data_IF_103423837063
#
_entry.id   IF_103423837063
#
_cell.length_a   1.000
_cell.length_b   1.000
_cell.length_c   1.000
_cell.angle_alpha   90.00
_cell.angle_beta   90.00
_cell.angle_gamma   90.00
#
_symmetry.space_group_name_H-M   'P 1'
#
loop_
_entity.id
_entity.type
_entity.pdbx_description
1 polymer ?
#
# COMPACT_ATOMS: atom_id res chain seq x y z
N UNK A 1 53.97 -38.79 -39.51
CA UNK A 1 53.32 -37.86 -39.06
C UNK A 1 52.28 -37.51 -38.26
N UNK A 2 52.52 -37.24 -36.69
CA UNK A 2 51.17 -37.25 -35.79
C UNK A 2 50.47 -35.53 -35.91
N UNK A 3 49.47 -35.59 -35.86
CA UNK A 3 48.80 -34.02 -35.62
C UNK A 3 47.67 -34.49 -34.45
N UNK A 4 48.11 -33.62 -33.61
CA UNK A 4 47.52 -33.33 -32.25
C UNK A 4 46.19 -32.79 -31.81
N UNK A 5 45.22 -33.33 -31.83
CA UNK A 5 44.07 -32.66 -31.26
C UNK A 5 44.05 -31.97 -29.87
N UNK A 6 44.30 -30.34 -30.15
CA UNK A 6 43.61 -30.05 -29.36
C UNK A 6 42.10 -29.68 -28.55
N UNK A 7 41.78 -30.31 -27.56
CA UNK A 7 40.41 -30.28 -26.95
C UNK A 7 40.53 -29.01 -25.92
N UNK A 8 39.44 -28.28 -26.09
CA UNK A 8 39.42 -27.19 -25.03
C UNK A 8 38.25 -27.99 -23.75
N UNK A 9 39.27 -27.99 -22.78
CA UNK A 9 38.70 -28.84 -21.44
C UNK A 9 37.52 -27.40 -21.51
N UNK A 10 36.06 -27.95 -21.72
CA UNK A 10 34.78 -26.71 -20.91
C UNK A 10 35.05 -27.16 -19.27
N UNK A 11 35.19 -25.79 -18.96
CA UNK A 11 35.20 -25.36 -17.78
C UNK A 11 33.74 -25.61 -17.16
N UNK A 12 33.76 -26.92 -16.62
CA UNK A 12 32.07 -27.14 -15.99
C UNK A 12 32.16 -26.59 -14.53
N UNK A 13 31.60 -24.94 -15.02
CA UNK A 13 31.25 -24.04 -13.81
C UNK A 13 30.21 -24.65 -13.26
N UNK A 14 30.17 -25.23 -11.84
CA UNK A 14 29.14 -26.32 -11.04
C UNK A 14 27.88 -25.00 -11.11
N UNK A 15 26.51 -25.57 -10.97
CA UNK A 15 25.49 -25.01 -10.62
C UNK A 15 25.60 -24.44 -9.42
N UNK A 16 26.45 -24.51 -8.50
CA UNK A 16 26.24 -23.71 -7.03
C UNK A 16 26.42 -22.16 -6.77
N UNK A 17 27.35 -21.73 -7.85
CA UNK A 17 27.16 -20.14 -8.22
C UNK A 17 25.75 -19.60 -7.78
N UNK A 18 25.01 -20.15 -8.35
CA UNK A 18 23.59 -19.61 -8.58
C UNK A 18 22.72 -19.12 -7.04
N UNK A 19 23.22 -20.07 -5.81
CA UNK A 19 23.10 -19.95 -4.55
C UNK A 19 23.49 -18.92 -3.95
N UNK A 20 25.21 -18.82 -4.38
CA UNK A 20 25.85 -17.86 -3.56
C UNK A 20 26.08 -16.48 -3.78
N UNK A 21 25.28 -16.18 -4.31
CA UNK A 21 25.32 -14.54 -5.05
C UNK A 21 23.83 -13.96 -4.07
N UNK A 22 22.78 -14.62 -3.54
CA UNK A 22 21.90 -14.93 -3.07
C UNK A 22 21.86 -14.13 -1.76
N UNK A 23 22.94 -15.20 -1.34
CA UNK A 23 22.58 -15.33 0.15
C UNK A 23 23.98 -14.06 0.30
N UNK A 24 24.91 -13.82 -0.12
CA UNK A 24 25.67 -12.82 -0.02
C UNK A 24 24.80 -11.67 -0.47
N UNK A 25 24.34 -11.07 -0.91
CA UNK A 25 23.24 -9.67 -1.15
C UNK A 25 22.01 -9.84 0.06
N UNK A 26 22.08 -10.87 0.55
CA UNK A 26 21.11 -11.23 2.32
C UNK A 26 21.85 -10.50 3.04
N UNK A 27 22.74 -10.90 3.35
CA UNK A 27 23.70 -10.58 4.24
C UNK A 27 24.62 -8.80 4.18
N UNK A 28 24.36 -8.60 2.90
CA UNK A 28 24.92 -6.98 2.52
C UNK A 28 24.11 -6.25 3.03
N UNK A 29 22.55 -6.71 2.72
CA UNK A 29 21.53 -5.63 2.80
C UNK A 29 21.61 -5.38 4.47
N UNK A 30 21.71 -6.66 5.01
CA UNK A 30 20.96 -6.94 6.65
C UNK A 30 22.21 -5.86 7.33
N UNK A 31 23.58 -6.04 6.93
CA UNK A 31 24.67 -5.04 7.49
C UNK A 31 24.70 -3.42 6.80
N UNK A 32 23.76 -3.42 5.86
CA UNK A 32 23.40 -2.14 5.38
C UNK A 32 22.36 -1.14 6.51
N UNK A 33 21.50 -2.00 6.70
CA UNK A 33 20.32 -1.74 7.67
C UNK A 33 20.44 -1.48 9.14
N UNK A 34 21.48 -2.49 9.60
CA UNK A 34 22.08 -2.69 10.77
C UNK A 34 22.77 -1.15 11.72
N UNK A 35 24.08 -0.85 10.22
CA UNK A 35 25.12 0.24 10.08
C UNK A 35 24.90 1.13 9.00
N UNK A 36 24.19 1.16 8.41
CA UNK A 36 23.74 2.30 7.17
C UNK A 36 23.10 3.66 8.09
N UNK A 37 23.06 4.94 7.82
CA UNK A 37 23.12 6.01 7.64
C UNK A 37 21.83 6.42 7.85
N UNK A 38 20.63 5.91 7.92
CA UNK A 38 18.86 6.04 7.51
C UNK A 38 18.18 6.03 9.12
N UNK A 39 19.29 6.49 9.69
CA UNK A 39 18.78 6.42 11.00
C UNK A 39 18.75 7.75 12.33
N UNK A 40 18.91 9.32 11.03
CA UNK A 40 18.37 10.51 11.57
C UNK A 40 17.28 11.29 10.96
N UNK A 41 16.14 10.64 11.40
CA UNK A 41 15.10 12.05 11.68
C UNK A 41 15.54 12.95 12.45
N UNK A 42 15.82 14.19 12.13
CA UNK A 42 16.06 15.41 12.29
C UNK A 42 14.79 16.08 12.02
N UNK A 43 13.18 15.85 13.13
CA UNK A 43 12.55 17.12 12.75
C UNK A 43 13.07 18.52 13.30
N UNK A 44 13.26 19.63 12.28
CA UNK A 44 14.10 21.06 12.22
C UNK A 44 12.76 21.73 11.67
N UNK A 45 11.73 22.29 12.27
CA UNK A 45 10.79 23.00 10.79
C UNK A 45 11.08 24.42 12.07
N UNK A 46 11.24 25.03 10.80
CA UNK A 46 11.79 26.76 11.33
C UNK A 46 11.10 27.50 10.66
N UNK A 47 9.86 28.19 11.60
CA UNK A 47 9.42 29.80 11.67
C UNK A 47 9.28 30.28 9.87
N UNK A 48 7.93 30.70 9.96
CA UNK A 48 7.65 31.55 8.89
C UNK A 48 6.74 33.14 9.54
N UNK A 49 7.69 34.00 9.35
CA UNK A 49 7.60 35.06 9.89
C UNK A 49 6.63 35.85 9.06
N UNK A 50 5.32 36.83 9.68
CA UNK A 50 4.60 37.78 9.25
C UNK A 50 5.30 39.19 8.52
N UNK A 51 5.03 39.38 6.87
CA UNK A 51 4.57 40.84 6.14
C UNK A 51 5.34 42.21 6.86
N UNK A 52 5.24 43.26 6.23
CA UNK A 52 3.94 43.94 5.14
C UNK A 52 4.62 44.95 4.13
N UNK A 53 4.23 45.18 3.72
CA UNK A 53 3.92 45.93 2.67
C UNK A 53 4.20 46.87 1.56
N UNK A 54 3.85 48.05 0.66
CA UNK A 54 4.70 49.03 -0.19
C UNK A 54 4.31 48.33 -1.63
N UNK A 55 3.99 48.83 -2.65
CA UNK A 55 3.72 49.84 -3.02
C UNK A 55 2.45 49.98 -4.41
N UNK A 56 1.23 50.98 -4.43
CA UNK A 56 0.22 51.38 -5.31
C UNK A 56 0.91 52.27 -6.29
N UNK A 57 0.94 52.22 -7.26
CA UNK A 57 0.10 53.25 -8.03
C UNK A 57 -0.89 52.94 -9.25
N UNK A 58 -2.06 53.41 -8.93
CA UNK A 58 -3.76 54.40 -9.65
C UNK A 58 -3.12 54.48 -11.32
N UNK A 59 -4.31 54.88 -11.58
CA UNK A 59 -5.10 55.72 -12.61
C UNK A 59 -4.52 55.30 -14.25
N UNK A 60 -5.04 54.53 -14.90
CA UNK A 60 -6.06 55.53 -15.88
C UNK A 60 -6.75 54.54 -16.92
N UNK A 61 -7.86 54.25 -17.19
CA UNK A 61 -8.65 54.32 -18.01
C UNK A 61 -8.91 54.12 -19.73
N UNK A 62 -8.97 52.88 -19.79
CA UNK A 62 -9.91 52.82 -21.60
C UNK A 62 -11.38 51.63 -21.59
N UNK A 63 -11.98 52.34 -21.51
CA UNK A 63 -13.25 51.31 -22.36
C UNK A 63 -13.01 51.40 -23.68
N UNK A 64 -13.41 50.21 -24.16
CA UNK A 64 -14.17 49.76 -25.45
C UNK A 64 -14.80 47.91 -25.00
N UNK A 65 -15.84 47.91 -24.65
CA UNK A 65 -16.77 47.23 -26.32
C UNK A 65 -17.07 45.83 -25.70
N UNK A 66 -18.35 45.69 -25.62
CA UNK A 66 -19.47 44.39 -25.09
C UNK A 66 -19.24 43.54 -26.31
N UNK A 67 -18.58 42.27 -26.14
CA UNK A 67 -18.85 41.25 -26.09
C UNK A 67 -19.24 39.92 -25.50
N UNK A 68 -20.31 39.79 -25.21
CA UNK A 68 -21.55 38.95 -24.93
C UNK A 68 -20.83 37.30 -25.44
N UNK A 69 -20.00 36.88 -24.34
CA UNK A 69 -19.81 35.60 -23.99
C UNK A 69 -21.46 35.64 -22.91
N UNK A 70 -21.03 33.77 -22.77
CA UNK A 70 -22.15 33.20 -22.25
C UNK A 70 -21.71 33.15 -20.77
N UNK A 71 -22.21 33.88 -19.46
CA UNK A 71 -21.95 33.00 -18.26
C UNK A 71 -21.72 31.87 -17.97
N UNK A 72 -20.65 31.63 -17.46
CA UNK A 72 -20.16 30.10 -17.38
C UNK A 72 -21.22 29.82 -15.99
N UNK A 73 -22.36 28.94 -16.12
CA UNK A 73 -23.10 28.69 -15.17
C UNK A 73 -22.18 28.09 -13.93
N UNK A 74 -22.49 28.18 -12.49
CA UNK A 74 -21.98 28.70 -11.81
C UNK A 74 -21.71 26.56 -11.47
N UNK A 75 -20.61 26.47 -11.11
CA UNK A 75 -20.02 25.35 -10.75
C UNK A 75 -21.13 24.99 -9.10
N UNK A 76 -21.98 23.37 -9.25
CA UNK A 76 -22.17 23.12 -8.58
C UNK A 76 -22.03 23.13 -6.93
N UNK A 77 -22.27 24.22 -6.36
CA UNK A 77 -22.09 23.55 -4.91
C UNK A 77 -21.55 22.25 -4.48
N UNK A 78 -20.52 21.89 -3.65
CA UNK A 78 -20.29 20.83 -3.43
C UNK A 78 -21.38 20.00 -2.40
N UNK A 79 -21.92 19.03 -2.87
CA UNK A 79 -22.83 18.04 -2.37
C UNK A 79 -22.68 17.86 -0.70
N UNK A 80 -23.09 18.11 0.36
CA UNK A 80 -22.47 18.21 2.12
C UNK A 80 -21.85 16.90 1.85
N UNK A 81 -21.11 16.67 2.58
CA UNK A 81 -20.21 15.30 2.70
C UNK A 81 -21.14 14.89 3.60
N UNK A 82 -21.31 13.33 3.34
CA UNK A 82 -22.12 12.56 4.28
C UNK A 82 -21.66 12.74 5.66
N UNK A 83 -22.47 13.60 6.77
CA UNK A 83 -22.60 12.87 8.04
C UNK A 83 -22.18 11.54 8.90
N UNK A 84 -21.06 11.14 8.54
CA UNK A 84 -20.99 9.47 9.01
C UNK A 84 -21.23 10.16 10.14
N UNK A 85 -21.93 9.31 11.03
CA UNK A 85 -21.99 9.54 12.89
C UNK A 85 -20.97 9.24 13.54
N UNK A 86 -20.63 10.04 14.14
CA UNK A 86 -19.53 10.30 15.21
C UNK A 86 -19.42 8.86 15.95
N UNK A 87 -19.45 7.66 15.40
CA UNK A 87 -19.10 6.28 15.94
C UNK A 87 -18.33 6.55 17.21
N UNK A 88 -18.61 6.55 18.50
CA UNK A 88 -18.05 6.52 20.04
C UNK A 88 -17.15 5.43 19.87
N UNK A 89 -16.32 5.54 20.36
CA UNK A 89 -15.14 4.13 20.41
C UNK A 89 -15.69 2.77 21.26
N UNK A 90 -15.79 2.29 20.47
CA UNK A 90 -16.55 1.02 21.08
C UNK A 90 -15.51 0.63 22.71
N UNK A 91 -15.99 0.69 23.63
CA UNK A 91 -15.16 0.16 24.60
C UNK A 91 -14.70 -1.10 24.48
N UNK A 92 -13.18 -1.25 24.95
CA UNK A 92 -12.49 -1.93 24.52
C UNK A 92 -13.28 -3.59 24.78
N UNK A 93 -13.52 -4.27 23.86
CA UNK A 93 -14.27 -5.54 24.49
C UNK A 93 -13.25 -6.38 24.33
N UNK A 94 -13.77 -7.46 25.37
CA UNK A 94 -12.53 -8.71 25.60
C UNK A 94 -12.16 -9.15 23.87
N UNK A 95 -11.17 -9.91 23.43
CA UNK A 95 -11.10 -10.82 22.53
C UNK A 95 -12.08 -12.04 22.34
N UNK A 96 -12.85 -11.70 20.95
CA UNK A 96 -13.52 -13.01 21.13
C UNK A 96 -13.01 -14.10 20.20
N UNK A 97 -13.07 -15.54 20.78
CA UNK A 97 -12.63 -16.72 20.70
C UNK A 97 -13.04 -16.87 19.46
N UNK A 98 -14.57 -16.72 18.59
CA UNK A 98 -14.46 -17.16 17.58
C UNK A 98 -14.54 -16.71 16.25
N UNK A 99 -14.21 -14.82 16.40
CA UNK A 99 -13.56 -14.46 15.55
C UNK A 99 -11.94 -14.57 15.82
N UNK A 100 -11.36 -14.96 17.09
CA UNK A 100 -9.92 -15.52 16.68
C UNK A 100 -9.75 -16.93 15.73
N UNK A 101 -10.55 -18.00 16.08
CA UNK A 101 -10.73 -19.02 15.06
C UNK A 101 -11.09 -18.44 13.47
N UNK A 102 -11.88 -17.62 13.35
CA UNK A 102 -12.27 -17.47 12.46
C UNK A 102 -10.89 -16.50 11.02
N UNK A 103 -9.81 -15.80 11.90
CA UNK A 103 -8.84 -15.56 11.78
C UNK A 103 -7.40 -16.81 11.41
N UNK A 104 -7.24 -17.45 12.09
CA UNK A 104 -6.97 -18.56 11.97
C UNK A 104 -7.08 -19.39 11.14
N UNK A 105 -8.16 -19.81 10.58
CA UNK A 105 -8.75 -20.62 9.67
C UNK A 105 -8.72 -19.66 8.03
N UNK A 106 -8.62 -18.33 8.03
CA UNK A 106 -8.33 -18.07 7.20
C UNK A 106 -6.66 -17.91 7.11
N UNK A 107 -6.04 -17.51 7.88
CA UNK A 107 -4.52 -17.50 7.94
C UNK A 107 -3.89 -19.08 7.51
N UNK A 108 -4.82 -19.80 7.52
CA UNK A 108 -4.27 -21.16 7.10
C UNK A 108 -4.43 -21.36 5.68
N UNK A 109 -5.81 -20.94 5.19
CA UNK A 109 -6.22 -20.83 3.90
C UNK A 109 -4.98 -20.05 2.67
N UNK A 110 -4.58 -19.10 3.63
CA UNK A 110 -3.76 -18.26 2.42
C UNK A 110 -2.45 -18.74 2.67
N UNK A 111 -2.11 -19.75 3.51
CA UNK A 111 -0.75 -20.35 3.48
C UNK A 111 -0.81 -22.10 2.18
N UNK A 112 -1.85 -22.46 2.52
CA UNK A 112 -2.06 -23.14 1.63
C UNK A 112 -1.85 -22.99 0.23
N UNK A 113 -2.91 -22.36 -0.51
CA UNK A 113 -2.64 -21.77 -1.92
C UNK A 113 -2.97 -20.63 -1.81
N UNK A 114 -2.71 -19.93 -3.39
CA UNK A 114 -3.25 -18.46 -3.82
C UNK A 114 -4.24 -18.46 -4.09
N UNK A 115 -4.94 -19.78 -4.61
CA UNK A 115 -7.03 -20.13 -5.15
C UNK A 115 -7.44 -19.91 -4.03
N UNK A 116 -7.18 -19.86 -2.93
CA UNK A 116 -7.92 -20.01 -1.75
C UNK A 116 -8.30 -18.28 -1.21
N UNK A 117 -7.59 -17.54 -1.53
CA UNK A 117 -7.99 -15.96 -1.32
C UNK A 117 -9.17 -15.83 -1.24
N UNK A 118 -9.98 -16.21 -1.77
CA UNK A 118 -11.52 -15.80 -1.59
C UNK A 118 -12.19 -16.28 -0.58
N UNK A 119 -11.69 -17.47 -0.43
CA UNK A 119 -12.18 -18.02 1.20
C UNK A 119 -12.21 -17.60 2.28
N UNK A 120 -10.39 -16.97 2.30
CA UNK A 120 -9.40 -16.40 3.44
C UNK A 120 -10.51 -15.01 3.78
N UNK A 121 -10.95 -14.37 2.38
CA UNK A 121 -11.17 -13.26 2.41
C UNK A 121 -12.83 -13.29 3.03
N UNK A 122 -13.98 -14.26 2.91
CA UNK A 122 -14.79 -14.17 3.35
C UNK A 122 -14.72 -14.45 4.65
N UNK A 123 -14.16 -15.41 4.98
CA UNK A 123 -13.78 -15.71 6.90
C UNK A 123 -13.25 -14.48 7.43
N UNK A 124 -12.53 -13.54 7.06
CA UNK A 124 -11.90 -11.91 7.35
C UNK A 124 -13.56 -11.32 7.62
N UNK A 125 -13.98 -11.27 6.29
CA UNK A 125 -15.20 -10.35 6.59
C UNK A 125 -16.28 -11.28 7.63
N UNK A 126 -16.83 -12.34 7.62
CA UNK A 126 -17.13 -12.85 8.81
C UNK A 126 -16.49 -12.01 9.87
N UNK A 127 -15.45 -12.33 10.21
CA UNK A 127 -15.02 -11.79 11.11
C UNK A 127 -15.11 -10.85 11.90
N UNK A 128 -14.96 -9.38 10.78
CA UNK A 128 -15.80 -8.09 11.35
C UNK A 128 -16.84 -8.01 11.39
N UNK A 129 -18.06 -8.82 10.96
CA UNK A 129 -19.50 -8.62 11.84
C UNK A 129 -19.49 -9.08 12.74
N UNK A 130 -18.71 -10.03 13.61
CA UNK A 130 -18.41 -10.04 15.14
C UNK A 130 -17.99 -8.95 16.10
N UNK A 131 -18.39 -8.73 17.08
CA UNK A 131 -17.89 -8.37 18.33
C UNK A 131 -16.17 -8.43 18.16
N UNK A 132 -15.25 -7.85 18.03
CA UNK A 132 -13.98 -7.50 18.60
C UNK A 132 -13.35 -6.63 19.03
N UNK A 133 -12.22 -7.20 19.88
CA UNK A 133 -11.41 -6.04 20.08
C UNK A 133 -10.40 -5.17 18.78
N UNK A 134 -10.56 -3.85 19.85
CA UNK A 134 -9.97 -3.14 18.31
C UNK A 134 -8.60 -3.46 17.37
N UNK A 135 -7.60 -4.51 18.43
CA UNK A 135 -6.62 -5.06 17.97
C UNK A 135 -7.05 -6.13 16.61
N UNK A 136 -7.99 -7.15 17.33
CA UNK A 136 -8.34 -7.78 16.19
C UNK A 136 -8.94 -7.32 15.02
N UNK A 137 -9.31 -6.32 15.44
CA UNK A 137 -10.32 -5.86 14.15
C UNK A 137 -8.73 -4.73 13.10
N UNK A 138 -7.55 -3.89 13.74
CA UNK A 138 -6.72 -3.34 13.33
C UNK A 138 -6.24 -4.74 12.38
N UNK A 139 -5.94 -5.78 12.65
CA UNK A 139 -5.06 -7.15 12.21
C UNK A 139 -6.00 -7.60 10.90
N UNK A 140 -7.13 -7.57 11.44
CA UNK A 140 -8.10 -7.97 9.97
C UNK A 140 -8.19 -7.24 8.80
N UNK A 141 -8.10 -6.02 9.39
CA UNK A 141 -8.35 -4.51 8.13
C UNK A 141 -6.86 -4.92 7.28
N UNK A 142 -5.55 -5.10 7.87
CA UNK A 142 -4.40 -4.62 7.60
C UNK A 142 -4.15 -6.37 6.74
N UNK A 143 -5.01 -7.63 6.99
CA UNK A 143 -5.15 -8.77 6.38
C UNK A 143 -5.69 -8.33 5.14
N UNK A 144 -6.91 -7.96 5.30
CA UNK A 144 -7.84 -7.61 3.92
C UNK A 144 -6.88 -6.66 3.03
N UNK A 145 -6.82 -5.74 3.30
CA UNK A 145 -5.81 -4.87 2.69
C UNK A 145 -4.64 -5.41 1.77
N UNK A 146 -4.01 -6.49 2.39
CA UNK A 146 -3.20 -7.00 1.62
C UNK A 146 -3.44 -8.06 0.65
N UNK A 147 -4.48 -8.83 0.78
CA UNK A 147 -5.02 -9.47 0.03
C UNK A 147 -5.81 -8.71 -1.16
N UNK A 148 -6.32 -7.31 -0.47
CA UNK A 148 -6.84 -6.99 -1.65
C UNK A 148 -5.95 -6.51 -2.45
N UNK A 149 -4.52 -6.29 -2.49
CA UNK A 149 -3.29 -5.61 -3.39
C UNK A 149 -2.83 -6.87 -4.11
N UNK A 150 -2.86 -8.14 -3.51
CA UNK A 150 -2.71 -9.44 -4.10
C UNK A 150 -3.92 -9.49 -5.37
N UNK A 151 -5.04 -9.37 -5.20
CA UNK A 151 -6.37 -10.18 -5.76
C UNK A 151 -7.29 -9.13 -6.59
N UNK A 152 -7.20 -8.06 -5.87
CA UNK A 152 -8.63 -7.02 -6.49
C UNK A 152 -7.46 -5.84 -7.56
N UNK A 153 -5.90 -6.22 -6.85
CA UNK A 153 -5.27 -4.83 -7.64
C UNK A 153 -3.88 -5.05 -8.59
N UNK A 154 -4.04 -6.88 -8.33
CA UNK A 154 -2.78 -7.08 -8.98
C UNK A 154 -3.58 -7.53 -10.47
N UNK A 155 -2.74 -8.21 -11.54
CA UNK A 155 -3.46 -8.49 -12.93
C UNK A 155 -4.15 -10.59 -12.49
N UNK A 156 -3.56 -10.76 -11.64
CA UNK A 156 -3.97 -12.41 -11.44
C UNK A 156 -5.80 -12.35 -11.24
N UNK A 157 -5.88 -13.53 -12.28
CA UNK A 157 -7.28 -13.75 -12.28
C UNK A 157 -7.53 -14.70 -11.59
N UNK A 158 -8.73 -14.95 -10.75
CA UNK A 158 -8.78 -16.23 -9.83
C UNK A 158 -10.25 -16.88 -10.38
N UNK A 159 -10.10 -18.01 -10.87
CA UNK A 159 -11.07 -18.63 -11.89
C UNK A 159 -12.46 -18.76 -11.27
N UNK A 160 -12.45 -19.10 -9.54
CA UNK A 160 -13.31 -18.68 -8.52
C UNK A 160 -14.36 -18.04 -8.05
N UNK A 161 -13.45 -17.00 -8.75
CA UNK A 161 -13.91 -15.15 -7.94
C UNK A 161 -15.15 -15.07 -8.88
N UNK A 162 -16.23 -14.87 -8.21
CA UNK A 162 -17.90 -14.56 -8.51
C UNK A 162 -18.12 -13.04 -8.75
N UNK A 163 -16.90 -12.10 -8.77
CA UNK A 163 -16.90 -10.71 -8.87
C UNK A 163 -16.18 -10.42 -10.45
N UNK A 164 -15.92 -11.85 -10.98
CA UNK A 164 -14.93 -11.40 -12.59
C UNK A 164 -15.70 -12.01 -13.31
#
# INVERSE_FOLDING_TARGET
MARRSHRPRGRRRTRSWIYIIPVLLVIVVAIAFRYGPFGKNKSTDETVDITPEANVPELNEIKPEVVVGPEPEPLPEPEPEPNLPDIAPVPDVEPNPEAAELIVEATALLSETPSRIIDAREKLNDALRMPMNIQQRVFVKDQLSELANKWLLSKIIFPDDKLC
#
